data_IF_103752461296
#
_entry.id   IF_103752461296
#
_cell.length_a   1.000
_cell.length_b   1.000
_cell.length_c   1.000
_cell.angle_alpha   90.00
_cell.angle_beta   90.00
_cell.angle_gamma   90.00
#
_symmetry.space_group_name_H-M   'P 1'
#
loop_
_entity.id
_entity.type
_entity.pdbx_description
1 polymer ?
#
# COMPACT_ATOMS: atom_id res chain seq x y z
N UNK A 1 -29.81 4.13 -14.26
CA UNK A 1 -28.32 3.07 -14.38
C UNK A 1 -27.55 3.08 -13.51
N UNK A 2 -26.64 2.67 -13.06
CA UNK A 2 -25.58 2.17 -12.15
C UNK A 2 -24.13 2.90 -12.81
N UNK A 3 -23.49 3.55 -11.68
CA UNK A 3 -22.07 3.97 -12.41
C UNK A 3 -21.46 2.92 -12.55
N UNK A 4 -20.76 2.88 -13.58
CA UNK A 4 -19.71 2.12 -14.45
C UNK A 4 -18.24 2.10 -13.87
N UNK A 5 -17.48 1.21 -13.34
CA UNK A 5 -16.41 0.96 -12.39
C UNK A 5 -15.23 2.01 -13.08
N UNK A 6 -15.37 1.25 -14.96
CA UNK A 6 -14.44 1.67 -15.59
C UNK A 6 -14.72 3.55 -16.01
N UNK A 7 -16.10 4.16 -15.71
CA UNK A 7 -16.15 5.54 -16.20
C UNK A 7 -15.40 6.16 -14.89
N UNK A 8 -15.53 5.66 -13.90
CA UNK A 8 -15.03 6.63 -12.38
C UNK A 8 -13.77 6.01 -12.26
N UNK A 9 -12.84 4.69 -12.87
CA UNK A 9 -11.73 4.54 -13.23
C UNK A 9 -10.62 6.00 -13.88
N UNK A 10 -11.43 5.98 -15.00
CA UNK A 10 -10.84 6.76 -15.72
C UNK A 10 -10.80 8.02 -15.33
N UNK A 11 -11.71 8.71 -14.64
CA UNK A 11 -11.59 10.13 -14.16
C UNK A 11 -10.18 10.25 -12.97
N UNK A 12 -10.57 9.12 -12.07
CA UNK A 12 -9.64 8.99 -10.96
C UNK A 12 -8.26 9.06 -11.56
N UNK A 13 -8.14 8.59 -12.60
CA UNK A 13 -6.58 8.71 -13.67
C UNK A 13 -6.31 9.92 -13.87
N UNK A 14 -7.66 10.49 -14.11
CA UNK A 14 -7.32 11.46 -14.97
C UNK A 14 -6.84 13.29 -13.97
N UNK A 15 -7.37 12.53 -12.58
CA UNK A 15 -7.16 13.59 -11.49
C UNK A 15 -6.17 13.02 -10.83
N UNK A 16 -5.55 11.95 -11.25
CA UNK A 16 -3.69 11.30 -10.67
C UNK A 16 -2.64 12.16 -11.25
N UNK A 17 -2.96 12.35 -13.03
CA UNK A 17 -2.13 13.02 -13.77
C UNK A 17 -1.46 14.10 -13.21
N UNK A 18 -2.50 14.96 -12.68
CA UNK A 18 -2.12 16.18 -12.00
C UNK A 18 -0.47 16.36 -11.15
N UNK A 19 -0.69 14.54 -9.97
CA UNK A 19 0.17 14.93 -9.02
C UNK A 19 1.11 13.51 -9.62
N UNK A 20 1.85 13.20 -10.07
CA UNK A 20 2.77 11.85 -10.24
C UNK A 20 3.22 11.02 -9.30
N UNK A 21 3.16 11.88 -8.14
CA UNK A 21 3.84 11.09 -7.06
C UNK A 21 2.44 10.26 -6.20
N UNK A 22 1.32 10.14 -6.93
CA UNK A 22 -0.03 9.92 -6.35
C UNK A 22 -0.46 8.92 -7.03
N UNK A 23 -0.88 7.82 -6.62
CA UNK A 23 -1.15 6.56 -7.44
C UNK A 23 -2.45 5.71 -6.28
N UNK A 24 -3.16 4.96 -7.51
CA UNK A 24 -4.42 4.38 -6.61
C UNK A 24 -4.04 2.92 -6.26
N UNK A 25 -4.67 3.02 -5.30
CA UNK A 25 -4.64 1.19 -4.39
C UNK A 25 -5.65 0.84 -4.82
N UNK A 26 -7.06 0.95 -4.37
CA UNK A 26 -8.72 0.01 -4.75
C UNK A 26 -9.48 1.24 -4.55
N UNK A 27 -10.36 0.97 -5.63
CA UNK A 27 -11.62 1.96 -6.21
C UNK A 27 -12.90 0.36 -6.00
N UNK A 28 -14.07 1.21 -5.09
CA UNK A 28 -14.77 0.01 -5.20
C UNK A 28 -16.46 1.08 -4.99
N UNK A 29 -17.65 0.18 -5.58
CA UNK A 29 -18.13 0.61 -5.99
C UNK A 29 -19.30 -0.42 -5.18
N UNK A 30 -19.76 0.12 -4.45
CA UNK A 30 -21.43 -0.55 -3.86
C UNK A 30 -22.33 0.00 -4.18
N UNK A 31 -23.60 -0.82 -3.68
CA UNK A 31 -25.26 -0.40 -3.90
C UNK A 31 -25.39 1.09 -3.79
N UNK A 32 -26.07 1.30 -4.15
CA UNK A 32 -26.82 2.93 -4.26
C UNK A 32 -25.63 4.11 -4.87
N UNK A 33 -24.83 3.28 -5.87
CA UNK A 33 -23.75 4.55 -6.35
C UNK A 33 -22.74 5.02 -4.64
N UNK A 34 -22.50 3.93 -4.24
CA UNK A 34 -21.50 4.21 -3.09
C UNK A 34 -20.09 4.00 -3.40
N UNK A 35 -19.62 5.53 -3.77
CA UNK A 35 -17.85 5.00 -4.26
C UNK A 35 -16.64 5.30 -3.61
N UNK A 36 -15.86 4.57 -3.30
CA UNK A 36 -14.89 4.81 -2.48
C UNK A 36 -13.66 4.34 -3.43
N UNK A 37 -12.60 5.58 -2.95
CA UNK A 37 -11.09 5.66 -3.66
C UNK A 37 -9.95 5.55 -2.70
N UNK A 38 -9.28 4.43 -2.68
CA UNK A 38 -8.00 4.70 -1.93
C UNK A 38 -6.41 4.90 -2.34
N UNK A 39 -5.52 6.00 -2.19
CA UNK A 39 -5.28 6.35 -2.81
C UNK A 39 -3.52 6.57 -2.04
N UNK A 40 -2.60 6.48 -2.00
CA UNK A 40 -1.56 6.38 -1.75
C UNK A 40 -0.14 7.15 -2.46
N UNK A 41 0.58 8.06 -1.61
CA UNK A 41 1.59 8.31 -2.66
C UNK A 41 3.14 7.71 -2.15
N UNK A 42 3.95 8.66 -3.11
CA UNK A 42 5.36 8.46 -2.73
C UNK A 42 6.22 9.07 -1.87
N UNK A 43 4.46 10.22 -1.56
CA UNK A 43 5.39 10.90 -0.07
C UNK A 43 4.20 10.53 0.84
N UNK A 44 4.35 11.53 2.14
CA UNK A 44 2.78 11.88 2.88
C UNK A 44 2.04 12.60 1.92
N UNK A 45 0.56 11.71 2.24
CA UNK A 45 -0.70 12.65 1.53
C UNK A 45 -0.90 13.32 2.83
N UNK A 46 -1.63 14.41 2.47
CA UNK A 46 -2.47 15.53 3.28
C UNK A 46 -4.12 15.32 2.73
N UNK A 47 -4.70 16.30 3.31
CA UNK A 47 -6.19 16.70 3.22
C UNK A 47 -6.53 16.92 1.91
N UNK A 48 -5.31 18.09 1.40
CA UNK A 48 -5.45 18.33 0.23
C UNK A 48 -5.65 17.31 -1.29
N UNK A 49 -4.92 16.21 -1.07
CA UNK A 49 -4.50 15.50 -1.93
C UNK A 49 -5.60 14.70 -2.50
N UNK A 50 -6.39 14.08 -1.23
CA UNK A 50 -7.68 13.49 -1.27
C UNK A 50 -9.00 14.29 -1.93
N UNK A 51 -8.99 15.79 -1.19
CA UNK A 51 -10.02 16.62 -1.39
C UNK A 51 -10.20 16.70 -3.08
N UNK A 52 -8.23 17.38 -3.78
CA UNK A 52 -8.24 17.31 -5.54
C UNK A 52 -8.94 16.05 -6.01
N UNK A 53 -8.76 15.39 -5.74
CA UNK A 53 -9.03 13.63 -6.52
C UNK A 53 -10.53 13.69 -6.21
N UNK A 54 -11.31 13.82 -5.15
CA UNK A 54 -12.52 13.81 -5.06
C UNK A 54 -13.38 15.09 -6.11
N UNK A 55 -12.87 16.12 -5.86
CA UNK A 55 -13.07 17.31 -7.00
C UNK A 55 -13.07 16.73 -8.32
N UNK A 56 -11.96 15.95 -8.74
CA UNK A 56 -11.29 15.75 -9.93
C UNK A 56 -12.93 14.86 -10.47
N UNK A 57 -13.51 14.11 -10.07
CA UNK A 57 -14.00 13.03 -9.66
C UNK A 57 -15.88 13.60 -9.90
N UNK A 58 -15.98 13.99 -9.00
CA UNK A 58 -17.51 14.75 -8.99
C UNK A 58 -17.82 16.12 -9.78
N UNK A 59 -16.83 16.68 -10.00
CA UNK A 59 -16.71 17.79 -11.29
C UNK A 59 -17.28 17.01 -12.80
N UNK A 60 -16.50 15.95 -13.04
CA UNK A 60 -17.36 15.50 -14.23
C UNK A 60 -18.32 14.08 -14.15
N UNK A 61 -19.15 14.11 -12.72
CA UNK A 61 -20.25 13.50 -12.75
C UNK A 61 -21.74 14.23 -12.65
N UNK A 62 -22.79 14.33 -13.03
CA UNK A 62 -24.09 14.86 -12.65
C UNK A 62 -24.96 14.00 -11.74
N UNK A 63 -24.72 14.78 -10.77
CA UNK A 63 -26.20 13.90 -9.89
C UNK A 63 -27.51 14.00 -9.94
N UNK A 64 -28.14 14.52 -10.65
CA UNK A 64 -29.66 14.77 -10.97
C UNK A 64 -29.40 13.83 -12.28
N UNK A 65 -28.69 13.44 -13.05
CA UNK A 65 -28.57 12.11 -14.22
C UNK A 65 -28.73 10.81 -13.17
N UNK A 66 -28.01 10.99 -11.86
CA UNK A 66 -27.71 9.42 -11.31
C UNK A 66 -26.79 10.26 -9.55
N UNK A 67 -27.36 10.13 -8.53
CA UNK A 67 -26.84 10.40 -7.74
C UNK A 67 -25.75 9.17 -7.27
N UNK A 68 -24.99 10.15 -6.30
CA UNK A 68 -23.71 8.87 -5.93
C UNK A 68 -23.32 9.53 -4.48
N UNK A 69 -22.27 8.48 -3.47
CA UNK A 69 -22.14 9.21 -2.82
C UNK A 69 -20.06 8.76 -3.37
N UNK A 70 -19.66 9.87 -2.40
CA UNK A 70 -17.86 9.51 -3.13
C UNK A 70 -16.66 9.57 -1.66
N UNK A 71 -16.18 8.85 -1.44
CA UNK A 71 -15.07 9.30 -0.40
C UNK A 71 -14.38 8.75 -1.04
N UNK A 72 -12.96 9.88 -1.05
CA UNK A 72 -11.94 9.41 -1.16
C UNK A 72 -10.35 9.43 0.22
N UNK A 73 -9.92 8.23 0.37
CA UNK A 73 -9.43 8.16 1.50
C UNK A 73 -7.60 8.02 1.25
N UNK A 74 -6.98 8.15 2.07
CA UNK A 74 -5.29 7.49 2.14
C UNK A 74 -5.42 6.33 2.97
N UNK A 75 -4.35 5.80 2.17
CA UNK A 75 -3.86 3.99 2.89
C UNK A 75 -3.72 4.75 4.17
N UNK A 76 -4.02 3.24 5.02
CA UNK A 76 -3.74 3.65 6.74
C UNK A 76 -2.24 3.25 6.58
N UNK A 77 -1.10 3.51 7.85
CA UNK A 77 -0.27 2.68 7.90
C UNK A 77 0.07 1.20 8.13
N UNK A 78 -0.80 0.54 8.53
CA UNK A 78 -1.37 -0.16 9.02
C UNK A 78 -1.66 -1.61 7.80
N UNK A 79 -2.46 -0.75 6.62
CA UNK A 79 -2.74 -1.64 5.84
C UNK A 79 -2.16 -2.22 5.37
N UNK A 80 -2.45 -3.23 4.42
CA UNK A 80 -1.95 -4.12 3.39
C UNK A 80 -1.46 -3.40 2.73
N UNK A 81 -0.25 -3.75 2.43
CA UNK A 81 0.74 -3.08 1.06
C UNK A 81 0.24 -3.83 -0.26
N UNK A 82 -0.07 -2.60 -0.99
CA UNK A 82 -0.69 -3.78 -2.33
C UNK A 82 0.11 -2.91 -3.47
N UNK A 83 1.12 -2.14 -3.91
CA UNK A 83 1.86 -1.90 -4.80
C UNK A 83 3.24 -1.47 -4.02
N UNK A 84 3.74 -1.84 -5.69
CA UNK A 84 5.36 -1.88 -5.10
C UNK A 84 6.05 -0.55 -5.12
N UNK A 85 5.54 0.57 -5.38
CA UNK A 85 5.60 1.83 -4.75
C UNK A 85 5.87 2.29 -3.22
N UNK A 86 4.69 1.16 -2.95
CA UNK A 86 4.15 1.42 -1.48
C UNK A 86 5.35 0.72 -0.58
N UNK A 87 6.38 -0.43 -0.85
CA UNK A 87 7.34 -0.76 -0.47
C UNK A 87 8.39 0.17 -0.31
N UNK A 88 8.75 0.78 -2.09
CA UNK A 88 9.66 1.89 -2.04
C UNK A 88 9.86 3.08 -0.99
N UNK A 89 8.17 3.88 -0.66
CA UNK A 89 8.12 4.24 0.38
C UNK A 89 8.51 3.87 1.67
N UNK A 90 8.60 2.89 2.11
CA UNK A 90 8.38 1.89 3.05
C UNK A 90 9.94 1.29 3.59
N UNK A 91 10.89 2.30 2.65
CA UNK A 91 12.27 1.30 2.73
C UNK A 91 13.18 1.92 4.16
N UNK A 92 13.22 1.15 4.97
CA UNK A 92 14.10 2.03 6.25
C UNK A 92 12.67 1.14 7.55
N UNK A 93 11.76 0.88 6.96
CA UNK A 93 10.79 0.00 8.20
C UNK A 93 10.81 -1.36 8.47
N UNK A 94 10.18 -1.56 9.37
CA UNK A 94 10.13 -3.32 9.66
C UNK A 94 8.72 -3.33 9.26
N UNK A 95 8.60 -4.82 8.10
CA UNK A 95 7.45 -5.14 7.80
C UNK A 95 7.30 -6.65 7.96
N UNK A 96 5.86 -7.05 8.07
CA UNK A 96 5.62 -8.31 8.11
C UNK A 96 5.18 -8.98 6.86
N UNK A 97 5.94 -10.09 6.16
CA UNK A 97 5.50 -10.28 4.74
C UNK A 97 5.02 -11.85 4.70
N UNK A 98 4.15 -11.63 4.38
CA UNK A 98 3.67 -13.31 4.04
C UNK A 98 3.30 -13.87 2.76
N UNK A 99 4.72 -14.67 2.28
CA UNK A 99 4.48 -15.65 1.13
C UNK A 99 3.73 -17.12 1.45
N UNK A 100 3.12 -17.67 0.29
CA UNK A 100 2.78 -19.22 0.63
C UNK A 100 3.86 -20.07 1.42
N UNK A 101 5.11 -19.79 1.77
CA UNK A 101 5.52 -20.73 2.46
C UNK A 101 6.00 -19.89 3.84
N UNK A 102 5.87 -19.32 4.11
CA UNK A 102 6.09 -18.50 5.71
C UNK A 102 5.92 -17.23 5.51
N UNK A 103 5.92 -16.92 7.28
CA UNK A 103 6.13 -15.40 7.26
C UNK A 103 7.13 -14.93 7.73
N UNK A 104 7.23 -13.27 6.83
CA UNK A 104 8.70 -12.84 7.35
C UNK A 104 9.04 -11.53 8.27
N UNK A 105 9.38 -11.38 9.20
CA UNK A 105 9.17 -10.32 10.11
C UNK A 105 10.58 -9.48 9.85
N UNK A 106 10.89 -8.48 8.84
CA UNK A 106 12.01 -7.91 8.83
C UNK A 106 12.07 -7.00 8.32
N UNK A 107 13.01 -5.93 8.46
CA UNK A 107 13.61 -4.57 8.12
C UNK A 107 13.69 -4.37 6.19
N UNK A 108 12.85 -3.89 5.79
CA UNK A 108 12.73 -3.71 4.49
C UNK A 108 13.78 -2.43 4.10
N UNK A 109 14.77 -2.99 3.50
CA UNK A 109 16.63 -2.37 2.87
C UNK A 109 16.63 -1.69 1.87
N UNK A 110 15.25 -2.64 0.98
CA UNK A 110 15.66 -1.76 -0.33
C UNK A 110 14.87 -2.76 -1.43
N UNK A 111 14.63 -1.91 -2.56
CA UNK A 111 13.55 -2.40 -3.63
C UNK A 111 14.20 -2.21 -5.03
N UNK A 112 14.56 -3.40 -5.61
CA UNK A 112 15.30 -3.77 -7.02
C UNK A 112 14.40 -4.01 -7.69
N UNK A 113 13.87 -2.93 -8.76
CA UNK A 113 13.07 -3.76 -9.68
C UNK A 113 11.83 -4.40 -9.07
N UNK A 114 11.20 -5.49 -9.37
CA UNK A 114 10.23 -6.42 -8.36
C UNK A 114 10.54 -6.94 -7.40
N UNK A 115 11.63 -6.84 -6.91
CA UNK A 115 12.20 -7.31 -5.78
C UNK A 115 12.00 -6.73 -4.48
N UNK A 116 12.08 -7.18 -3.80
CA UNK A 116 12.45 -6.68 -2.40
C UNK A 116 13.34 -7.52 -1.40
N UNK A 117 14.32 -6.41 -0.93
CA UNK A 117 15.27 -6.93 -0.07
C UNK A 117 15.13 -6.99 1.29
N UNK A 118 15.09 -7.96 1.90
CA UNK A 118 14.56 -7.42 3.64
C UNK A 118 15.96 -8.07 4.66
N UNK A 119 15.88 -7.36 5.91
CA UNK A 119 17.06 -8.15 6.46
C UNK A 119 16.76 -8.07 7.97
N UNK A 120 16.67 -9.44 8.79
CA UNK A 120 16.59 -9.13 9.80
C UNK A 120 17.67 -9.88 10.95
N UNK A 121 17.29 -10.15 12.66
CA UNK A 121 18.41 -10.93 13.20
C UNK A 121 17.89 -12.31 13.88
N UNK A 122 18.06 -13.26 14.18
CA UNK A 122 17.76 -14.59 14.25
C UNK A 122 18.88 -14.85 15.63
N UNK A 123 17.93 -15.35 16.61
CA UNK A 123 18.77 -15.88 17.68
C UNK A 123 19.29 -17.54 17.42
N UNK A 124 20.52 -18.36 16.67
CA UNK A 124 20.36 -19.39 16.31
C UNK A 124 21.72 -19.62 17.50
N UNK A 125 21.62 -21.68 17.72
CA UNK A 125 22.61 -21.99 18.77
C UNK A 125 23.87 -21.81 18.16
N UNK A 126 24.49 -21.80 19.00
CA UNK A 126 26.13 -21.26 18.27
C UNK A 126 26.91 -22.60 18.03
N UNK A 127 27.27 -22.67 17.08
CA UNK A 127 28.43 -23.88 16.02
C UNK A 127 29.26 -24.65 17.21
N UNK A 128 30.41 -23.92 18.64
CA UNK A 128 30.97 -24.28 19.76
C UNK A 128 30.68 -23.51 20.45
N UNK A 129 30.15 -24.34 21.72
CA UNK A 129 30.03 -23.86 23.10
C UNK A 129 28.35 -23.90 23.54
N UNK A 130 27.58 -23.58 24.64
CA UNK A 130 26.59 -23.36 24.60
C UNK A 130 26.56 -21.93 24.53
N UNK A 131 24.52 -22.33 24.48
CA UNK A 131 23.83 -20.56 24.39
C UNK A 131 23.57 -20.49 22.86
N UNK A 132 22.73 -18.83 22.32
CA UNK A 132 22.68 -18.75 21.26
C UNK A 132 23.35 -17.29 20.67
N UNK A 133 23.85 -17.29 19.78
CA UNK A 133 24.28 -16.01 19.34
C UNK A 133 23.02 -15.13 18.54
N UNK A 134 23.36 -14.34 18.00
CA UNK A 134 22.55 -13.50 16.83
C UNK A 134 22.96 -13.76 15.42
N UNK A 135 22.57 -13.94 14.55
CA UNK A 135 22.91 -14.42 13.12
C UNK A 135 21.89 -13.42 12.44
N UNK A 136 22.96 -12.20 11.54
CA UNK A 136 22.06 -11.72 10.64
C UNK A 136 21.49 -12.47 9.57
N UNK A 137 20.22 -12.45 9.16
CA UNK A 137 19.70 -12.72 7.67
C UNK A 137 19.27 -12.09 6.56
N UNK A 138 19.33 -12.23 5.57
CA UNK A 138 18.78 -11.70 4.42
C UNK A 138 17.99 -12.47 3.25
N UNK A 139 17.12 -11.99 3.03
CA UNK A 139 15.98 -12.52 2.19
C UNK A 139 15.58 -11.67 1.03
N UNK A 140 15.26 -12.35 -0.17
CA UNK A 140 15.14 -11.48 -1.36
C UNK A 140 13.46 -12.12 -1.60
N UNK A 141 12.53 -11.33 -1.96
CA UNK A 141 11.20 -11.50 -2.13
C UNK A 141 10.65 -11.38 -3.66
N UNK A 142 9.96 -11.80 -4.83
CA UNK A 142 9.53 -11.29 -5.61
C UNK A 142 8.24 -10.57 -5.06
N UNK A 143 8.05 -9.60 -5.36
CA UNK A 143 6.52 -9.12 -5.45
C UNK A 143 5.40 -9.29 -5.73
N UNK A 144 5.81 -10.98 -7.05
CA UNK A 144 4.35 -11.40 -7.06
C UNK A 144 4.45 -12.70 -6.20
N UNK A 145 5.70 -13.00 -5.60
CA UNK A 145 5.09 -14.78 -4.21
C UNK A 145 4.69 -13.70 -3.12
N UNK A 146 4.33 -12.26 -3.13
CA UNK A 146 3.78 -11.91 -2.02
C UNK A 146 2.30 -12.03 -1.61
N UNK A 147 1.96 -12.40 -0.21
CA UNK A 147 0.63 -13.09 -0.45
C UNK A 147 -0.13 -11.06 0.60
N UNK A 148 0.75 -11.40 1.43
CA UNK A 148 0.24 -10.11 2.18
C UNK A 148 1.39 -9.43 2.71
N UNK A 149 1.44 -8.18 2.89
CA UNK A 149 2.80 -7.49 3.76
C UNK A 149 2.07 -6.52 4.15
N UNK A 150 2.68 -5.93 5.66
CA UNK A 150 2.33 -5.06 6.06
C UNK A 150 3.46 -3.93 6.83
N UNK A 151 3.17 -2.66 7.45
CA UNK A 151 4.45 -2.46 8.17
C UNK A 151 4.04 -2.87 9.10
N UNK A 152 4.54 -2.64 10.35
CA UNK A 152 4.82 -2.93 12.09
C UNK A 152 5.12 -1.82 12.29
N UNK A 153 3.96 -1.17 13.40
CA UNK A 153 4.39 -0.07 13.73
C UNK A 153 4.44 -0.40 15.34
N UNK A 154 5.75 -0.36 15.91
CA UNK A 154 6.53 -0.45 17.61
C UNK A 154 5.81 1.02 18.02
N UNK A 155 5.12 0.90 19.09
CA UNK A 155 4.83 1.67 19.72
C UNK A 155 5.57 1.49 21.46
N UNK A 156 6.33 0.76 21.75
CA UNK A 156 7.15 0.67 22.58
C UNK A 156 8.56 1.08 22.62
N UNK A 157 9.31 1.59 23.22
CA UNK A 157 10.34 2.24 22.88
C UNK A 157 11.30 1.68 24.19
#
# INVERSE_FOLDING_TARGET
MALEKEQIMTLVKEGLQEDESLFLIDLQISNGNNIKVIIDGDRDLSISDCVNISRAIEHNLDREIEDFSLEVASCGATEPLEHLRQFQKNVGRKLSVVTEEEKIEADLIGVEDDIIHLKWVAKEPKPVGKGKHKVQKVAKIAFDDIVKAQVIINFNK
#
